data_IF_872027231723
#
_entry.id   IF_872027231723
#
_cell.length_a   1.000
_cell.length_b   1.000
_cell.length_c   1.000
_cell.angle_alpha   90.00
_cell.angle_beta   90.00
_cell.angle_gamma   90.00
#
_symmetry.space_group_name_H-M   'P 1'
#
loop_
_entity.id
_entity.type
_entity.pdbx_description
1 polymer ?
#
# COMPACT_ATOMS: atom_id res chain seq x y z
N UNK A 1 -17.27 -9.35 9.27
CA UNK A 1 -17.19 -9.94 7.83
C UNK A 1 -15.85 -10.66 8.03
N UNK A 2 -16.44 -11.95 8.28
CA UNK A 2 -14.72 -12.58 8.44
C UNK A 2 -14.61 -13.50 7.00
N UNK A 3 -13.48 -12.96 6.15
CA UNK A 3 -13.23 -13.18 4.65
C UNK A 3 -11.46 -13.75 5.01
N UNK A 4 -11.27 -14.33 4.12
CA UNK A 4 -9.63 -14.20 3.37
C UNK A 4 -9.95 -14.77 2.18
N UNK A 5 -8.20 -14.97 1.49
CA UNK A 5 -7.99 -15.17 -0.04
C UNK A 5 -7.09 -16.39 0.29
N UNK A 6 -7.05 -17.15 -0.25
CA UNK A 6 -7.00 -18.87 -0.40
C UNK A 6 -7.13 -19.10 -1.65
N UNK A 7 -6.10 -19.95 -2.10
CA UNK A 7 -5.77 -20.91 -3.49
C UNK A 7 -6.64 -22.02 -2.98
N UNK A 8 -7.25 -22.64 -4.21
CA UNK A 8 -8.07 -24.02 -4.00
C UNK A 8 -8.28 -24.41 -5.48
N UNK A 9 -7.97 -25.93 -5.57
CA UNK A 9 -8.61 -26.53 -6.15
C UNK A 9 -10.24 -26.70 -6.27
N UNK A 10 -10.50 -27.09 -7.52
CA UNK A 10 -12.55 -27.02 -7.96
C UNK A 10 -12.60 -28.37 -7.13
N UNK A 11 -11.53 -29.35 -6.57
CA UNK A 11 -12.05 -30.37 -5.79
C UNK A 11 -12.00 -29.47 -3.96
N UNK A 12 -11.19 -28.92 -3.74
CA UNK A 12 -11.08 -28.19 -2.61
C UNK A 12 -12.51 -27.39 -1.75
N UNK A 13 -12.66 -26.60 -3.56
CA UNK A 13 -13.72 -26.13 -3.04
C UNK A 13 -15.10 -26.60 -3.00
N UNK A 14 -15.25 -27.11 -3.62
CA UNK A 14 -16.64 -28.56 -3.34
C UNK A 14 -16.61 -29.11 -2.27
N UNK A 15 -15.28 -28.91 -1.42
CA UNK A 15 -15.17 -29.95 -0.25
C UNK A 15 -15.47 -28.46 0.84
N UNK A 16 -15.28 -27.18 0.53
CA UNK A 16 -15.35 -25.92 1.65
C UNK A 16 -17.07 -25.63 1.25
N UNK A 17 -17.77 -26.01 -0.07
CA UNK A 17 -18.95 -25.71 -0.61
C UNK A 17 -20.07 -26.31 0.85
N UNK A 18 -19.36 -27.61 1.24
CA UNK A 18 -20.33 -28.52 2.05
C UNK A 18 -19.80 -28.22 3.70
N UNK A 19 -19.29 -27.51 4.51
CA UNK A 19 -18.53 -27.39 5.33
C UNK A 19 -19.88 -26.33 6.07
N UNK A 20 -19.74 -26.85 7.34
CA UNK A 20 -20.85 -25.55 8.20
C UNK A 20 -20.07 -24.31 8.18
N UNK A 21 -20.54 -23.24 8.19
CA UNK A 21 -19.72 -22.00 8.18
C UNK A 21 -19.31 -21.40 7.29
N UNK A 22 -19.25 -22.02 5.81
CA UNK A 22 -18.92 -21.37 4.96
C UNK A 22 -20.39 -20.50 4.08
N UNK A 23 -20.22 -19.33 3.74
CA UNK A 23 -20.93 -18.50 3.27
C UNK A 23 -20.77 -18.56 1.41
N UNK A 24 -19.81 -17.94 1.02
CA UNK A 24 -19.28 -18.18 -0.52
C UNK A 24 -18.09 -17.63 -0.77
N UNK A 25 -17.52 -18.20 -1.95
CA UNK A 25 -16.19 -18.27 -2.98
C UNK A 25 -16.81 -17.65 -3.89
N UNK A 26 -15.74 -16.54 -4.51
CA UNK A 26 -15.90 -15.69 -5.32
C UNK A 26 -14.36 -16.03 -6.25
N UNK A 27 -14.02 -16.18 -7.48
CA UNK A 27 -13.05 -16.43 -8.43
C UNK A 27 -12.49 -14.89 -8.11
N UNK A 28 -11.05 -14.84 -8.02
CA UNK A 28 -10.44 -13.27 -7.65
C UNK A 28 -10.42 -12.55 -9.35
N UNK A 29 -10.41 -11.32 -9.61
CA UNK A 29 -10.81 -10.14 -10.32
C UNK A 29 -9.63 -9.16 -10.51
N UNK A 30 -9.05 -8.48 -11.58
CA UNK A 30 -8.49 -7.76 -11.45
C UNK A 30 -9.32 -6.35 -11.57
N UNK A 31 -8.52 -5.33 -10.72
CA UNK A 31 -8.85 -4.46 -10.61
C UNK A 31 -8.25 -2.81 -11.51
N UNK A 32 -9.13 -1.94 -11.22
CA UNK A 32 -8.04 -0.53 -12.23
C UNK A 32 -7.92 0.19 -11.17
N UNK A 33 -6.85 1.42 -11.92
CA UNK A 33 -6.92 2.55 -10.87
C UNK A 33 -7.34 3.67 -11.27
N UNK A 34 -7.68 4.42 -10.19
CA UNK A 34 -8.23 5.87 -9.92
C UNK A 34 -7.77 6.90 -9.17
N UNK A 35 -7.17 8.06 -9.54
CA UNK A 35 -6.86 8.90 -9.35
C UNK A 35 -7.44 10.22 -9.57
N UNK A 36 -7.75 11.61 -8.57
CA UNK A 36 -8.18 12.73 -9.41
C UNK A 36 -7.28 13.83 -8.37
N UNK A 37 -7.11 14.81 -9.30
CA UNK A 37 -6.06 15.91 -8.81
C UNK A 37 -6.13 16.70 -7.41
N UNK A 38 -5.22 17.93 -7.21
CA UNK A 38 -4.24 18.82 -6.01
C UNK A 38 -4.68 19.16 -5.12
N UNK A 39 -4.48 19.74 -3.86
CA UNK A 39 -5.35 20.17 -2.95
C UNK A 39 -4.85 21.92 -2.11
N UNK A 40 -4.24 22.39 -3.62
CA UNK A 40 -4.31 23.92 -3.18
C UNK A 40 -6.09 24.65 -3.10
N UNK A 41 -6.60 23.76 -3.38
CA UNK A 41 -8.24 24.08 -3.43
C UNK A 41 -8.71 24.32 -2.38
N UNK A 42 -8.62 23.49 -1.17
CA UNK A 42 -8.65 23.15 0.10
C UNK A 42 -8.59 24.44 1.34
N UNK A 43 -7.75 25.20 0.68
CA UNK A 43 -7.17 26.56 1.58
C UNK A 43 -6.91 26.28 3.19
N UNK A 44 -5.46 24.65 3.25
CA UNK A 44 -5.50 23.99 4.48
C UNK A 44 -5.01 25.20 5.44
N UNK A 45 -4.10 26.18 4.85
CA UNK A 45 -3.14 26.94 5.86
C UNK A 45 -3.34 28.22 6.45
N UNK A 46 -4.90 28.23 6.64
CA UNK A 46 -5.24 29.32 7.32
C UNK A 46 -5.42 28.98 8.97
N UNK A 47 -4.99 30.45 9.86
CA UNK A 47 -4.74 30.34 11.23
C UNK A 47 -5.33 29.36 11.73
N UNK A 48 -6.48 29.34 11.46
CA UNK A 48 -7.52 28.56 12.22
C UNK A 48 -8.06 27.02 11.31
N UNK A 49 -7.30 26.84 10.38
CA UNK A 49 -7.85 25.71 9.15
C UNK A 49 -6.64 24.35 10.02
N UNK A 50 -7.34 23.27 9.16
CA UNK A 50 -7.22 22.05 9.57
C UNK A 50 -6.03 21.38 10.20
N UNK A 51 -4.65 22.13 9.39
CA UNK A 51 -3.61 22.31 9.61
C UNK A 51 -2.89 22.36 10.92
N UNK A 52 -3.25 23.38 11.60
CA UNK A 52 -2.97 23.69 12.75
C UNK A 52 -3.78 23.13 13.99
N UNK A 53 -5.12 22.98 13.69
CA UNK A 53 -6.17 21.76 14.44
C UNK A 53 -6.00 20.32 14.78
N UNK A 54 -4.79 20.03 13.88
CA UNK A 54 -4.33 18.74 13.57
C UNK A 54 -2.77 18.39 13.59
N UNK A 55 -2.07 19.44 14.57
CA UNK A 55 -0.58 19.28 14.00
C UNK A 55 -0.15 18.84 12.56
N UNK A 56 -0.82 18.96 11.59
CA UNK A 56 -0.19 18.76 10.42
C UNK A 56 -0.43 17.02 10.38
N UNK A 57 -0.64 16.34 11.17
CA UNK A 57 -1.24 14.83 11.37
C UNK A 57 -0.05 14.34 11.95
N UNK A 58 0.55 15.14 12.91
CA UNK A 58 1.27 14.26 13.79
C UNK A 58 1.00 13.07 14.59
N UNK A 59 1.40 11.97 14.65
CA UNK A 59 0.98 11.06 15.63
C UNK A 59 -0.36 10.10 14.25
N UNK A 60 -0.46 10.51 13.29
CA UNK A 60 -1.35 10.01 12.65
C UNK A 60 -0.91 9.13 11.82
N UNK A 61 -1.29 8.01 11.15
CA UNK A 61 -0.47 6.54 10.54
C UNK A 61 -1.22 6.71 9.35
N UNK A 62 -0.95 6.78 7.66
CA UNK A 62 -1.81 7.15 6.82
C UNK A 62 -1.07 5.71 5.88
N UNK A 63 -2.26 4.79 5.62
CA UNK A 63 -1.87 3.40 4.47
C UNK A 63 -2.21 3.91 3.66
N UNK A 64 -1.18 3.54 2.69
CA UNK A 64 -1.19 3.52 1.19
C UNK A 64 -1.12 2.24 0.10
N UNK A 65 -2.35 1.98 -0.56
CA UNK A 65 -2.66 0.66 -1.28
C UNK A 65 -2.31 0.98 -2.81
N UNK A 66 -1.06 0.81 -3.00
CA UNK A 66 -0.41 0.85 -4.09
C UNK A 66 0.55 0.49 -5.04
N UNK A 67 0.99 0.67 -5.94
CA UNK A 67 2.06 0.31 -6.62
C UNK A 67 3.58 -0.08 -6.21
N UNK A 68 3.63 0.57 -5.04
CA UNK A 68 5.11 0.47 -3.83
C UNK A 68 5.20 1.96 -3.51
N UNK A 69 6.56 2.45 -3.26
CA UNK A 69 6.78 3.23 -2.96
C UNK A 69 8.66 3.36 -3.32
N UNK A 70 9.04 4.45 -3.77
CA UNK A 70 10.42 4.59 -3.69
C UNK A 70 10.83 5.41 -2.79
N UNK A 71 11.69 5.19 -1.59
CA UNK A 71 12.17 5.60 -0.16
C UNK A 71 12.94 6.67 -0.49
N UNK A 72 14.09 6.27 -1.44
CA UNK A 72 14.76 7.77 -1.50
C UNK A 72 14.48 8.64 -1.91
N UNK A 73 13.13 9.52 -2.21
CA UNK A 73 12.32 10.50 -2.49
C UNK A 73 12.51 11.25 -1.75
N UNK A 74 12.98 12.89 -2.09
CA UNK A 74 12.77 14.02 -1.30
C UNK A 74 11.61 14.09 0.31
N UNK A 75 10.70 13.43 -0.39
CA UNK A 75 9.59 13.74 0.17
C UNK A 75 9.33 12.53 1.27
N UNK A 76 9.81 11.53 1.60
CA UNK A 76 10.22 10.47 2.17
C UNK A 76 11.16 10.80 3.36
N UNK A 77 11.83 11.87 3.13
CA UNK A 77 12.63 11.79 4.35
C UNK A 77 12.09 12.58 5.41
N UNK A 78 12.78 12.59 7.16
CA UNK A 78 12.11 12.14 8.29
C UNK A 78 12.62 13.53 8.98
N UNK A 79 12.68 14.54 8.27
CA UNK A 79 13.33 15.90 8.82
C UNK A 79 12.21 16.26 9.52
N UNK A 80 11.99 16.96 10.59
CA UNK A 80 11.02 17.57 11.51
C UNK A 80 9.81 16.31 11.78
N UNK A 81 10.08 15.13 11.68
CA UNK A 81 8.82 14.27 12.25
C UNK A 81 9.59 14.31 13.77
N UNK A 82 8.69 13.69 14.54
CA UNK A 82 8.66 12.84 16.07
C UNK A 82 9.03 11.83 15.53
N UNK A 83 10.68 12.11 16.56
CA UNK A 83 11.37 10.43 16.42
C UNK A 83 10.75 9.46 17.20
N UNK A 84 10.02 9.12 17.31
CA UNK A 84 8.98 8.13 18.30
C UNK A 84 7.69 7.66 17.30
N UNK A 85 7.95 6.41 17.11
CA UNK A 85 6.59 5.84 16.01
C UNK A 85 5.29 5.47 17.34
N UNK A 86 4.36 6.02 16.79
CA UNK A 86 3.15 5.30 17.62
C UNK A 86 3.60 4.12 18.36
N UNK A 87 3.04 3.81 19.78
CA UNK A 87 3.10 2.66 20.10
C UNK A 87 2.09 1.12 19.62
N UNK A 88 1.02 2.34 19.06
CA UNK A 88 -0.51 1.94 18.52
C UNK A 88 0.54 0.88 17.12
N UNK A 89 1.36 1.11 16.55
CA UNK A 89 1.85 0.78 15.58
C UNK A 89 2.31 -0.62 15.51
N UNK A 90 2.21 -1.63 14.43
CA UNK A 90 2.78 -3.14 14.57
C UNK A 90 3.32 -3.40 12.96
N UNK A 91 2.91 -2.45 12.88
CA UNK A 91 3.72 -3.00 11.11
C UNK A 91 4.91 -2.85 11.31
N UNK A 92 5.52 -3.38 9.68
CA UNK A 92 6.86 -3.79 9.07
C UNK A 92 7.32 -3.23 8.24
N UNK A 93 8.83 -3.30 8.47
CA UNK A 93 9.44 -2.99 6.81
C UNK A 93 9.70 -4.35 6.18
N UNK A 94 9.02 -4.60 5.16
CA UNK A 94 9.48 -6.30 4.70
C UNK A 94 10.38 -5.86 3.70
N UNK A 95 11.61 -6.94 3.81
CA UNK A 95 12.59 -6.77 2.67
C UNK A 95 12.13 -7.23 1.28
N UNK A 96 12.94 -7.26 0.58
CA UNK A 96 12.75 -7.57 -0.33
C UNK A 96 13.59 -7.10 -1.38
N UNK A 97 13.63 -7.75 -3.01
CA UNK A 97 14.76 -7.08 -3.70
C UNK A 97 14.60 -5.47 -3.89
N UNK A 98 16.01 -5.00 -3.80
CA UNK A 98 16.71 -3.77 -3.96
C UNK A 98 15.52 -2.91 -2.46
N UNK A 99 14.86 -3.45 -1.66
CA UNK A 99 14.26 -2.85 -0.51
C UNK A 99 15.07 -3.29 0.53
N UNK A 100 15.16 -3.29 1.76
CA UNK A 100 15.90 -3.72 2.67
C UNK A 100 15.06 -2.58 4.37
N UNK A 101 15.12 -3.71 5.54
CA UNK A 101 14.32 -2.55 6.67
C UNK A 101 14.86 -1.52 6.59
N UNK A 102 16.23 -0.52 6.71
CA UNK A 102 17.06 0.51 6.60
C UNK A 102 16.24 1.72 5.88
N UNK A 103 15.63 1.04 4.69
CA UNK A 103 14.96 1.99 3.87
C UNK A 103 13.84 2.91 4.63
N UNK A 104 12.89 2.23 5.74
CA UNK A 104 12.24 2.75 6.70
C UNK A 104 12.82 3.62 7.37
N UNK A 105 12.03 4.87 8.02
CA UNK A 105 12.41 5.85 8.77
C UNK A 105 10.95 6.00 9.53
N UNK A 106 11.19 7.61 10.40
CA UNK A 106 10.42 8.11 10.84
C UNK A 106 9.32 8.19 10.04
N UNK A 107 9.51 8.54 8.66
CA UNK A 107 8.44 9.07 7.96
C UNK A 107 7.70 8.02 7.32
N UNK A 108 8.43 7.57 6.40
CA UNK A 108 8.20 5.85 6.33
C UNK A 108 7.94 5.31 6.84
N UNK A 109 7.18 4.42 7.37
CA UNK A 109 7.44 3.60 9.34
C UNK A 109 7.10 1.86 8.82
N UNK A 110 6.43 1.69 7.62
CA UNK A 110 6.16 0.67 7.19
C UNK A 110 6.17 0.72 5.30
N UNK A 111 6.40 -1.04 4.77
CA UNK A 111 6.39 -0.99 3.91
C UNK A 111 6.29 -2.74 3.25
N UNK A 112 5.48 -3.03 3.26
CA UNK A 112 5.01 -4.46 2.83
C UNK A 112 4.68 -4.58 1.29
N UNK A 113 4.26 -5.88 0.94
CA UNK A 113 4.11 -6.08 -0.54
C UNK A 113 3.19 -7.47 -0.01
N UNK A 114 2.48 -7.87 -1.48
CA UNK A 114 1.71 -9.08 -1.52
C UNK A 114 1.35 -9.07 -3.26
N UNK A 115 1.96 -10.31 -3.28
CA UNK A 115 2.01 -10.99 -4.81
C UNK A 115 1.34 -12.16 -4.86
N UNK A 116 1.12 -12.59 -4.05
CA UNK A 116 0.72 -14.04 -3.86
C UNK A 116 -0.37 -14.34 -5.57
N UNK A 117 -1.29 -13.00 -5.22
CA UNK A 117 -2.35 -13.23 -6.38
C UNK A 117 -1.73 -13.15 -7.91
N UNK A 118 -0.81 -12.53 -7.48
CA UNK A 118 -0.02 -12.43 -9.24
C UNK A 118 0.19 -13.51 -9.70
N UNK A 119 1.15 -14.52 -8.78
CA UNK A 119 2.08 -15.56 -8.96
C UNK A 119 0.84 -16.58 -9.19
N UNK A 120 -0.20 -16.98 -8.33
CA UNK A 120 -1.07 -18.13 -8.18
C UNK A 120 -1.51 -17.56 -10.04
N UNK A 121 -2.10 -16.39 -10.58
CA UNK A 121 -2.78 -16.51 -11.36
C UNK A 121 -2.15 -16.72 -13.11
N UNK A 122 -0.44 -16.52 -12.36
CA UNK A 122 -0.07 -16.73 -13.98
C UNK A 122 1.45 -17.79 -13.98
N UNK A 123 1.36 -19.27 -13.71
CA UNK A 123 2.07 -20.43 -13.82
C UNK A 123 3.33 -20.27 -14.50
N UNK A 124 3.32 -19.81 -15.43
CA UNK A 124 4.61 -19.33 -16.04
C UNK A 124 5.33 -18.28 -15.61
N UNK A 125 5.06 -17.85 -14.71
CA UNK A 125 5.85 -16.18 -14.24
C UNK A 125 7.05 -16.91 -13.19
N UNK A 126 8.13 -17.09 -13.92
CA UNK A 126 9.07 -17.66 -12.93
C UNK A 126 9.90 -15.81 -12.26
N UNK A 127 9.42 -15.20 -12.56
CA UNK A 127 10.34 -13.81 -11.50
C UNK A 127 9.33 -13.14 -11.22
N UNK A 128 8.99 -12.54 -10.84
CA UNK A 128 8.17 -11.20 -10.46
C UNK A 128 9.44 -9.55 -10.86
N UNK A 129 9.57 -8.77 -11.06
CA UNK A 129 10.40 -7.67 -11.97
C UNK A 129 11.02 -6.99 -10.29
N UNK A 130 10.62 -6.87 -9.71
CA UNK A 130 10.69 -5.77 -8.63
C UNK A 130 9.78 -6.55 -7.50
N UNK A 131 10.39 -7.52 -7.00
CA UNK A 131 9.80 -8.30 -5.66
C UNK A 131 9.69 -8.19 -4.21
N UNK A 132 9.51 -6.73 -4.19
CA UNK A 132 9.47 -5.86 -2.53
C UNK A 132 8.38 -4.89 -2.88
N UNK A 133 8.41 -3.90 -1.81
CA UNK A 133 7.61 -2.68 -1.43
C UNK A 133 7.93 -1.50 -2.68
N UNK A 134 9.36 -1.80 -3.34
CA UNK A 134 10.00 -0.65 -4.05
C UNK A 134 9.10 -0.47 -5.46
N UNK A 135 9.04 0.77 -5.11
CA UNK A 135 8.07 1.38 -6.74
C UNK A 135 8.59 1.59 -7.86
N UNK A 136 7.88 0.83 -8.71
CA UNK A 136 8.91 0.91 -10.48
C UNK A 136 7.88 0.97 -11.66
N UNK A 137 6.63 2.07 -10.81
CA UNK A 137 5.92 2.33 -11.26
C UNK A 137 5.60 3.72 -11.60
N UNK A 138 5.69 4.17 -10.60
CA UNK A 138 5.59 5.81 -10.39
C UNK A 138 4.59 6.32 -9.07
N UNK A 139 3.57 5.41 -9.58
CA UNK A 139 1.71 5.97 -8.79
C UNK A 139 1.87 5.39 -7.72
N UNK A 140 2.45 4.82 -6.70
CA UNK A 140 2.31 4.88 -5.26
C UNK A 140 3.09 5.69 -4.48
N UNK A 141 4.52 6.22 -5.12
CA UNK A 141 5.46 7.18 -5.09
C UNK A 141 4.57 8.69 -4.86
N UNK A 142 3.83 8.94 -6.17
CA UNK A 142 3.22 10.42 -6.52
C UNK A 142 2.17 9.97 -5.11
N UNK A 143 1.19 9.60 -5.28
CA UNK A 143 0.09 9.31 -4.54
C UNK A 143 0.77 9.35 -3.01
N UNK A 144 1.40 8.77 -2.29
CA UNK A 144 1.84 8.94 -1.40
C UNK A 144 2.43 10.00 -1.13
N UNK A 145 3.03 10.49 -2.22
CA UNK A 145 3.67 12.17 -1.61
C UNK A 145 2.50 13.45 -1.89
N UNK A 146 1.44 12.87 -2.32
CA UNK A 146 0.47 13.74 -2.04
C UNK A 146 -0.62 14.00 -1.03
N UNK A 147 -0.68 12.61 -0.33
CA UNK A 147 -0.86 12.39 0.70
C UNK A 147 -0.30 13.19 2.07
N UNK A 148 0.80 12.43 2.00
CA UNK A 148 1.69 12.84 3.07
C UNK A 148 2.84 12.61 2.64
N UNK A 149 3.25 13.56 1.92
CA UNK A 149 4.82 14.20 1.32
C UNK A 149 5.18 15.20 2.71
N UNK A 150 6.68 14.72 3.04
CA UNK A 150 7.14 16.05 3.43
C UNK A 150 7.85 17.19 2.61
N UNK A 151 8.38 18.41 3.59
CA UNK A 151 8.16 19.42 2.93
C UNK A 151 9.71 19.35 1.73
N UNK A 152 9.72 19.75 0.57
CA UNK A 152 10.43 19.80 -0.69
C UNK A 152 10.31 20.82 -1.24
N UNK A 153 11.56 21.86 -1.20
CA UNK A 153 11.98 23.07 -1.71
C UNK A 153 12.67 23.20 -2.99
N UNK A 154 12.06 23.45 -3.45
CA UNK A 154 12.66 24.12 -4.64
C UNK A 154 12.22 23.24 -5.66
N UNK A 155 11.24 22.34 -5.56
CA UNK A 155 10.60 20.99 -6.41
C UNK A 155 9.91 21.83 -7.53
N UNK A 156 10.06 20.90 -8.76
CA UNK A 156 9.37 21.81 -10.00
C UNK A 156 9.21 20.29 -11.07
N UNK A 157 8.69 20.65 -12.08
CA UNK A 157 8.39 19.37 -13.18
C UNK A 157 9.48 20.53 -14.50
N UNK A 158 10.73 20.00 -14.40
CA UNK A 158 11.07 20.51 -16.02
C UNK A 158 10.78 22.55 -16.10
N UNK A 159 10.88 22.63 -14.43
CA UNK A 159 10.76 24.01 -13.87
C UNK A 159 9.12 24.90 -13.85
N UNK A 160 8.22 23.71 -14.60
CA UNK A 160 6.99 24.00 -14.25
C UNK A 160 6.54 24.36 -12.27
N UNK A 161 5.61 24.20 -12.27
CA UNK A 161 4.63 24.01 -10.47
C UNK A 161 6.00 24.38 -9.79
N UNK A 162 7.08 25.42 -10.03
CA UNK A 162 8.37 25.90 -9.06
C UNK A 162 7.92 26.25 -7.48
N UNK A 163 7.71 25.44 -6.44
CA UNK A 163 7.67 25.86 -5.93
C UNK A 163 8.20 24.59 -3.92
N UNK A 164 7.71 24.50 -3.06
CA UNK A 164 7.33 23.95 -1.99
C UNK A 164 6.10 22.53 -1.96
N UNK A 165 6.90 21.92 -2.65
CA UNK A 165 6.28 20.46 -2.54
C UNK A 165 5.83 19.76 -1.01
N UNK A 166 5.22 19.25 -0.81
CA UNK A 166 4.46 18.96 0.56
C UNK A 166 3.12 18.39 0.60
N UNK A 167 2.54 17.21 0.98
CA UNK A 167 0.88 16.51 1.22
C UNK A 167 0.34 17.28 2.16
N UNK A 168 -1.06 15.96 1.82
CA UNK A 168 -1.93 16.99 2.78
C UNK A 168 -1.81 17.02 4.15
N UNK A 169 -0.88 16.25 4.12
CA UNK A 169 -0.62 15.80 5.90
C UNK A 169 1.00 15.71 6.15
N UNK A 170 1.62 16.87 6.09
CA UNK A 170 3.04 16.73 5.83
C UNK A 170 4.22 15.83 7.18
N UNK A 171 3.04 16.13 8.49
CA UNK A 171 3.80 15.30 9.72
C UNK A 171 3.47 13.80 10.05
N UNK A 172 2.26 13.54 8.72
CA UNK A 172 1.91 11.98 8.97
C UNK A 172 2.41 11.26 8.71
N UNK A 173 2.77 10.04 8.74
CA UNK A 173 3.98 8.75 8.80
C UNK A 173 2.86 8.07 7.48
N UNK A 174 3.94 6.97 7.06
CA UNK A 174 3.08 6.44 5.99
C UNK A 174 3.62 5.05 5.98
N UNK A 175 2.26 4.23 5.75
CA UNK A 175 2.53 2.63 5.65
C UNK A 175 1.94 2.39 3.86
N UNK A 176 3.37 1.95 3.11
CA UNK A 176 3.11 1.44 2.08
C UNK A 176 2.50 0.11 2.30
N UNK A 177 1.87 -0.68 1.22
CA UNK A 177 1.22 -1.92 0.80
C UNK A 177 0.97 -1.74 -0.67
N UNK A 178 2.37 -2.74 -1.33
CA UNK A 178 2.46 -2.49 -2.71
C UNK A 178 1.14 -3.71 -2.82
N UNK A 179 0.56 -3.24 -3.79
CA UNK A 179 -0.62 -4.81 -4.22
C UNK A 179 -0.62 -4.22 -6.07
N UNK A 180 -0.07 -3.55 -6.75
CA UNK A 180 -0.17 -3.44 -8.23
C UNK A 180 1.14 -3.74 -8.63
N UNK A 181 1.34 -4.54 -9.59
CA UNK A 181 2.73 -5.01 -10.20
C UNK A 181 2.46 -4.73 -11.77
N UNK A 182 3.84 -4.55 -11.96
CA UNK A 182 4.08 -4.96 -13.72
C UNK A 182 2.86 -6.09 -14.17
N UNK A 183 3.11 -7.38 -13.71
CA UNK A 183 2.67 -7.91 -14.02
C UNK A 183 1.07 -8.45 -13.50
N UNK A 184 0.68 -7.64 -13.30
CA UNK A 184 -1.16 -7.50 -13.02
C UNK A 184 -1.48 -7.21 -11.86
N UNK A 185 -2.92 -6.49 -11.73
CA UNK A 185 -3.26 -6.05 -10.34
C UNK A 185 -4.33 -7.20 -9.78
N UNK A 186 -4.43 -8.08 -8.71
CA UNK A 186 -5.66 -9.01 -8.36
C UNK A 186 -5.90 -8.58 -7.22
N UNK A 187 -7.32 -8.86 -7.25
CA UNK A 187 -7.99 -8.08 -5.88
C UNK A 187 -7.91 -8.57 -4.43
N UNK A 188 -7.18 -10.21 -4.75
CA UNK A 188 -6.76 -10.98 -3.90
C UNK A 188 -5.80 -10.45 -3.10
N UNK A 189 -4.55 -10.11 -3.64
CA UNK A 189 -3.65 -9.20 -2.99
C UNK A 189 -3.48 -7.66 -2.44
N UNK A 190 -4.80 -7.46 -2.87
CA UNK A 190 -5.64 -6.00 -1.97
C UNK A 190 -6.37 -6.52 -0.96
N UNK A 191 -6.98 -7.89 -0.73
CA UNK A 191 -7.51 -8.00 0.28
C UNK A 191 -6.96 -9.17 1.21
N UNK A 192 -5.69 -9.56 0.90
CA UNK A 192 -4.50 -10.01 1.94
C UNK A 192 -3.79 -9.12 2.92
N UNK A 193 -3.92 -7.77 2.63
CA UNK A 193 -3.52 -6.76 3.48
C UNK A 193 -4.76 -6.69 4.30
N UNK A 194 -6.16 -6.59 4.29
CA UNK A 194 -7.20 -6.53 4.75
C UNK A 194 -6.93 -8.08 5.53
N UNK A 195 -6.55 -8.74 5.25
CA UNK A 195 -6.82 -10.28 6.09
C UNK A 195 -5.65 -10.94 6.22
N UNK A 196 -4.72 -10.69 7.36
CA UNK A 196 -3.88 -11.56 7.38
C UNK A 196 -3.79 -12.86 8.10
N UNK A 197 -4.15 -13.88 7.37
CA UNK A 197 -4.06 -15.53 7.18
C UNK A 197 -4.28 -16.22 6.49
N UNK A 198 -3.49 -16.60 5.32
CA UNK A 198 -3.54 -17.26 4.15
C UNK A 198 -2.80 -18.17 3.31
N UNK A 199 -2.95 -19.73 3.71
CA UNK A 199 -2.31 -20.68 3.61
C UNK A 199 -2.09 -21.22 2.27
N UNK A 200 -1.24 -22.01 1.80
CA UNK A 200 -0.70 -22.26 0.57
C UNK A 200 -0.36 -24.01 0.89
N UNK A 201 -0.40 -24.93 -0.82
CA UNK A 201 -0.11 -24.79 -2.35
C UNK A 201 -0.63 -25.94 -2.91
N UNK A 202 -0.41 -25.53 -4.17
CA UNK A 202 -0.20 -26.80 -5.69
C UNK A 202 -1.39 -26.28 -6.33
N UNK A 203 -1.70 -26.30 -7.62
CA UNK A 203 -2.22 -25.98 -8.95
C UNK A 203 -3.77 -25.87 -8.56
N UNK A 204 -4.00 -24.57 -8.84
CA UNK A 204 -5.30 -24.21 -7.94
C UNK A 204 -5.61 -22.82 -8.31
N UNK A 205 -6.84 -22.38 -8.31
CA UNK A 205 -7.50 -21.00 -8.41
C UNK A 205 -7.69 -20.25 -7.04
N UNK A 206 -7.08 -18.95 -7.29
CA UNK A 206 -7.29 -18.10 -5.74
C UNK A 206 -8.46 -17.42 -6.04
N UNK A 207 -9.33 -17.73 -4.61
CA UNK A 207 -10.94 -17.09 -4.48
C UNK A 207 -10.73 -16.38 -3.37
N UNK A 208 -11.80 -15.98 -3.17
CA UNK A 208 -12.11 -14.85 -1.79
C UNK A 208 -13.24 -15.84 -1.36
N UNK A 209 -12.88 -16.11 0.31
CA UNK A 209 -13.59 -17.04 1.05
C UNK A 209 -14.27 -15.79 1.81
N UNK A 210 -15.74 -15.89 2.34
CA UNK A 210 -16.46 -15.86 3.43
C UNK A 210 -16.67 -16.48 4.22
N UNK A 211 -16.57 -16.72 5.78
CA UNK A 211 -17.04 -17.90 6.71
C UNK A 211 -17.63 -16.76 7.71
N UNK A 212 -19.05 -17.31 8.20
CA UNK A 212 -19.93 -16.97 9.17
C UNK A 212 -19.02 -16.42 11.00
#
# INVERSE_FOLDING_TARGET
MYGFSAVLSSNELETLNNIDGFVAAYQDRTATIDTTHTFEFLSLDSPSGLWHATDFGDDIIVGVIDSGVWPESQSFKDHGMTKKIPNKWKGTCESGQEFNTSMCNFKLIGARYFNKGVIASNPNLTTVYMNSARDNVGHGTHTSSTVAGNYVNGASYFGYAKGVARGIAPKARLAMYKVIWEEGLLASDTQDQCLTKSISSQKQEMFTLQLL
#
